data_IF_607991927704
#
_entry.id   IF_607991927704
#
_cell.length_a   1.000
_cell.length_b   1.000
_cell.length_c   1.000
_cell.angle_alpha   90.00
_cell.angle_beta   90.00
_cell.angle_gamma   90.00
#
_symmetry.space_group_name_H-M   'P 1'
#
loop_
_entity.id
_entity.type
_entity.pdbx_description
1 polymer ?
#
# COMPACT_ATOMS: atom_id res chain seq x y z
N UNK A 1 16.90 7.39 -14.23
CA UNK A 1 15.54 7.67 -15.45
C UNK A 1 14.13 7.96 -14.80
N UNK A 2 13.59 8.64 -14.67
CA UNK A 2 12.22 9.19 -13.96
C UNK A 2 11.14 8.56 -14.69
N UNK A 3 10.22 7.93 -13.99
CA UNK A 3 8.98 7.64 -14.26
C UNK A 3 8.53 8.51 -15.61
N UNK A 4 7.69 7.85 -16.31
CA UNK A 4 7.10 9.10 -17.49
C UNK A 4 5.82 8.58 -17.43
N UNK A 5 4.51 9.09 -16.66
CA UNK A 5 3.38 8.24 -17.09
C UNK A 5 2.72 7.98 -18.17
N UNK A 6 2.92 9.33 -19.27
CA UNK A 6 2.70 9.59 -20.63
C UNK A 6 2.74 8.14 -21.23
N UNK A 7 3.72 7.48 -21.29
CA UNK A 7 4.00 6.03 -22.21
C UNK A 7 3.57 4.95 -21.24
N UNK A 8 2.49 4.89 -20.24
CA UNK A 8 2.12 3.64 -19.34
C UNK A 8 0.56 3.78 -19.28
N UNK A 9 0.31 4.50 -19.93
CA UNK A 9 -1.80 4.69 -20.29
C UNK A 9 -1.83 5.81 -19.02
N UNK A 10 -3.29 5.39 -19.01
CA UNK A 10 -4.03 6.54 -17.83
C UNK A 10 -2.57 6.51 -16.59
N UNK A 11 -2.65 7.54 -15.81
CA UNK A 11 -1.89 7.38 -14.00
C UNK A 11 -2.72 8.06 -13.61
N UNK A 12 -2.85 7.78 -12.47
CA UNK A 12 -3.62 8.21 -10.88
C UNK A 12 -2.98 8.40 -9.93
N UNK A 13 -2.81 9.68 -9.01
CA UNK A 13 -2.68 9.77 -7.89
C UNK A 13 -3.43 10.23 -7.04
N UNK A 14 -3.30 10.63 -5.93
CA UNK A 14 -4.26 10.93 -4.25
C UNK A 14 -3.40 12.14 -4.16
N UNK A 15 -4.42 13.28 -3.78
CA UNK A 15 -3.26 14.40 -2.66
C UNK A 15 -2.69 14.65 -1.94
N UNK A 16 -3.32 12.71 -1.11
CA UNK A 16 -2.11 13.16 0.14
C UNK A 16 -0.46 12.69 -0.48
N UNK A 17 -0.55 12.52 -1.75
CA UNK A 17 0.95 11.85 -1.99
C UNK A 17 1.08 13.38 -2.12
N UNK A 18 0.98 14.38 -3.15
CA UNK A 18 1.46 15.60 -3.19
C UNK A 18 1.78 16.18 -1.95
N UNK A 19 1.06 15.77 -0.69
CA UNK A 19 0.84 16.62 0.84
C UNK A 19 2.46 16.08 1.42
N UNK A 20 3.37 14.78 1.25
CA UNK A 20 3.90 13.89 1.45
C UNK A 20 5.72 14.39 0.43
N UNK A 21 5.13 15.35 -0.52
CA UNK A 21 6.64 16.00 -0.61
C UNK A 21 6.74 17.48 -0.04
N UNK A 22 8.11 17.31 -0.20
CA UNK A 22 8.60 18.85 0.26
C UNK A 22 8.59 19.59 -0.60
N UNK A 23 8.21 21.17 -0.39
CA UNK A 23 7.89 22.10 -0.91
C UNK A 23 9.10 22.84 -1.53
N UNK A 24 8.79 23.05 -3.42
CA UNK A 24 9.64 23.47 -3.60
C UNK A 24 10.68 22.50 -4.51
N UNK A 25 10.61 20.92 -4.50
CA UNK A 25 11.55 20.01 -4.65
C UNK A 25 10.77 19.78 -5.93
N UNK A 26 11.95 19.15 -7.02
CA UNK A 26 11.81 18.35 -8.39
C UNK A 26 10.51 17.67 -8.50
N UNK A 27 10.78 16.43 -7.01
CA UNK A 27 9.52 15.58 -6.97
C UNK A 27 8.35 16.31 -7.10
N UNK A 28 8.17 17.34 -6.10
CA UNK A 28 6.32 18.43 -6.22
C UNK A 28 6.25 19.21 -7.37
N UNK A 29 7.42 19.76 -7.85
CA UNK A 29 7.59 20.73 -9.45
C UNK A 29 6.56 19.85 -10.25
N UNK A 30 7.65 18.23 -10.29
CA UNK A 30 7.24 17.25 -11.68
C UNK A 30 5.58 16.98 -11.55
N UNK A 31 4.94 16.39 -10.14
CA UNK A 31 3.92 15.63 -9.86
C UNK A 31 2.87 17.18 -10.17
N UNK A 32 3.38 18.31 -9.56
CA UNK A 32 1.94 19.39 -10.38
C UNK A 32 2.72 19.73 -11.79
N UNK A 33 3.25 19.80 -13.00
CA UNK A 33 3.25 20.01 -13.87
C UNK A 33 2.44 18.92 -14.26
N UNK A 34 2.70 17.36 -14.29
CA UNK A 34 1.97 16.29 -15.03
C UNK A 34 0.20 16.58 -14.09
N UNK A 35 -0.21 16.87 -13.42
CA UNK A 35 -1.40 17.35 -12.89
C UNK A 35 -2.10 18.30 -13.61
N UNK A 36 -1.65 19.45 -13.76
CA UNK A 36 -1.68 20.83 -14.44
C UNK A 36 -1.64 20.21 -16.10
N UNK A 37 -1.25 19.05 -17.03
CA UNK A 37 -0.99 18.79 -17.86
C UNK A 37 -2.62 18.12 -18.63
N UNK A 38 -2.84 17.79 -17.02
CA UNK A 38 -3.68 16.75 -17.00
C UNK A 38 -3.25 14.99 -17.25
N UNK A 39 -1.96 15.30 -17.35
CA UNK A 39 -1.11 13.44 -17.53
C UNK A 39 -1.53 12.48 -16.57
N UNK A 40 -1.72 13.40 -15.46
CA UNK A 40 -1.77 12.61 -14.11
C UNK A 40 -2.96 13.28 -13.47
N UNK A 41 -4.02 12.25 -13.41
CA UNK A 41 -5.14 12.44 -12.29
C UNK A 41 -5.61 12.25 -11.04
N UNK A 42 -5.15 13.29 -10.38
CA UNK A 42 -5.70 13.09 -9.01
C UNK A 42 -6.99 13.22 -8.21
N UNK A 43 -7.15 12.18 -7.74
CA UNK A 43 -8.20 12.00 -7.71
C UNK A 43 -8.30 11.13 -5.94
N UNK A 44 -10.21 11.35 -5.48
CA UNK A 44 -10.14 11.55 -3.62
C UNK A 44 -10.80 10.01 -3.95
N UNK A 45 -10.37 8.69 -3.25
CA UNK A 45 -10.85 7.68 -2.85
C UNK A 45 -12.23 7.18 -2.41
N UNK A 46 -12.90 6.68 -2.27
CA UNK A 46 -14.26 6.35 -2.18
C UNK A 46 -14.07 5.98 -0.58
N UNK A 47 -14.54 6.47 -0.01
CA UNK A 47 -15.23 5.79 1.53
C UNK A 47 -15.25 4.31 1.99
N UNK A 48 -15.69 3.95 1.58
CA UNK A 48 -16.12 2.44 1.17
C UNK A 48 -14.82 1.71 0.93
N UNK A 49 -13.85 2.42 -0.01
CA UNK A 49 -12.68 1.91 -0.99
C UNK A 49 -11.43 1.71 0.35
N UNK A 50 -11.52 3.00 1.09
CA UNK A 50 -10.97 3.40 2.54
C UNK A 50 -11.15 2.40 3.59
N UNK A 51 -12.37 1.92 3.71
CA UNK A 51 -12.74 1.17 4.77
C UNK A 51 -11.94 -0.11 4.66
N UNK A 52 -12.26 -0.67 3.56
CA UNK A 52 -11.96 -2.00 2.66
C UNK A 52 -10.17 -1.82 2.92
N UNK A 53 -9.57 -1.00 2.52
CA UNK A 53 -8.53 -1.22 2.81
C UNK A 53 -7.76 -1.35 3.94
N UNK A 54 -8.74 -0.44 5.17
CA UNK A 54 -7.69 -0.35 6.72
C UNK A 54 -8.47 -1.58 6.99
N UNK A 55 -9.61 -2.47 6.59
CA UNK A 55 -9.49 -4.11 7.37
C UNK A 55 -8.73 -4.64 6.84
N UNK A 56 -8.36 -4.79 5.37
CA UNK A 56 -7.28 -5.67 4.90
C UNK A 56 -6.19 -5.31 5.36
N UNK A 57 -5.55 -3.96 5.64
CA UNK A 57 -4.39 -3.62 6.43
C UNK A 57 -3.88 -4.33 7.58
N UNK A 58 -5.27 -4.33 8.59
CA UNK A 58 -5.54 -5.03 10.19
C UNK A 58 -5.11 -6.74 9.83
N UNK A 59 -5.91 -7.18 8.42
CA UNK A 59 -5.82 -8.50 8.66
C UNK A 59 -4.48 -8.92 8.32
N UNK A 60 -3.66 -8.08 7.31
CA UNK A 60 -2.26 -8.74 7.04
C UNK A 60 -1.10 -8.59 7.72
N UNK A 61 -1.69 -7.22 9.10
CA UNK A 61 -0.67 -6.93 10.06
C UNK A 61 0.06 -5.92 9.35
N UNK A 62 -0.11 -4.64 8.41
CA UNK A 62 0.22 -3.82 7.90
C UNK A 62 -0.23 -2.35 8.70
N UNK A 63 -1.29 -2.62 9.27
CA UNK A 63 -1.93 -0.93 9.85
C UNK A 63 -0.68 0.10 10.18
N UNK A 64 -0.41 -0.39 10.77
CA UNK A 64 1.07 0.34 11.52
C UNK A 64 2.39 0.82 10.81
N UNK A 65 2.17 0.33 9.75
CA UNK A 65 3.16 0.66 8.78
C UNK A 65 2.73 1.54 6.77
N UNK A 66 1.96 1.91 7.26
CA UNK A 66 1.33 2.44 5.83
C UNK A 66 0.83 4.05 5.99
N UNK A 67 1.72 5.13 5.65
CA UNK A 67 0.94 6.24 5.66
C UNK A 67 -0.54 6.77 5.41
N UNK A 68 -1.11 7.50 5.48
CA UNK A 68 -1.99 8.02 5.05
C UNK A 68 -2.30 8.25 3.58
N UNK A 69 -1.28 8.46 2.57
CA UNK A 69 -1.10 8.58 1.23
C UNK A 69 -0.76 7.10 0.67
N UNK A 70 -0.38 5.99 1.38
CA UNK A 70 0.00 4.49 1.22
C UNK A 70 -1.07 4.11 1.04
N UNK A 71 -2.56 4.37 2.00
CA UNK A 71 -3.76 3.88 2.19
C UNK A 71 -5.01 4.12 1.03
N UNK A 72 -4.38 5.53 0.94
CA UNK A 72 -5.44 6.87 -0.34
C UNK A 72 -4.77 6.00 -1.19
N UNK A 73 -3.73 5.76 -2.13
CA UNK A 73 -3.36 5.19 -3.40
C UNK A 73 -4.16 3.87 -2.79
N UNK A 74 -3.90 2.72 -2.30
CA UNK A 74 -4.16 1.73 -2.54
C UNK A 74 -6.18 1.37 -2.77
N UNK A 75 -6.77 2.52 -1.65
CA UNK A 75 -8.22 2.85 -1.86
C UNK A 75 -8.02 3.01 -3.22
N UNK A 76 -7.84 4.14 -4.18
CA UNK A 76 -7.82 4.77 -5.22
C UNK A 76 -7.97 3.55 -6.49
N UNK A 77 -6.81 2.88 -5.78
CA UNK A 77 -6.60 1.61 -6.98
C UNK A 77 -7.64 0.49 -6.65
N UNK A 78 -8.43 0.27 -5.61
CA UNK A 78 -9.69 -0.45 -5.37
C UNK A 78 -10.56 0.12 -6.04
N UNK A 79 -10.85 1.65 -5.91
CA UNK A 79 -11.79 1.85 -6.44
C UNK A 79 -12.00 1.52 -7.91
N UNK A 80 -10.88 2.07 -8.93
CA UNK A 80 -10.78 1.66 -10.33
C UNK A 80 -10.85 0.34 -10.41
N UNK A 81 -10.89 -0.71 -9.79
CA UNK A 81 -10.64 -2.15 -10.07
C UNK A 81 -12.36 -2.46 -9.99
N UNK A 82 -12.92 -1.66 -8.67
CA UNK A 82 -14.38 -1.75 -8.71
C UNK A 82 -15.04 -1.52 -10.09
N UNK A 83 -14.68 -0.63 -10.42
CA UNK A 83 -15.42 0.20 -11.59
C UNK A 83 -14.82 -1.00 -12.78
N UNK A 84 -14.20 -1.84 -12.42
CA UNK A 84 -14.20 -2.64 -14.09
C UNK A 84 -12.39 -2.23 -14.63
N UNK A 85 -12.26 -1.45 -14.36
CA UNK A 85 -10.23 -1.03 -14.39
C UNK A 85 -9.27 -2.26 -13.82
N UNK A 86 -8.35 -2.35 -14.56
CA UNK A 86 -6.83 -3.19 -14.13
C UNK A 86 -6.21 -2.57 -13.62
N UNK A 87 -6.02 -1.87 -12.67
CA UNK A 87 -5.05 -0.67 -11.80
C UNK A 87 -3.52 -1.38 -11.19
N UNK A 88 -2.62 -1.14 -11.95
CA UNK A 88 -1.67 -1.24 -11.62
C UNK A 88 -0.52 -0.26 -10.22
N UNK A 89 -0.84 -0.10 -9.17
CA UNK A 89 -0.13 0.49 -8.11
C UNK A 89 2.00 0.15 -8.66
N UNK A 90 2.50 1.56 -8.94
CA UNK A 90 3.68 1.88 -9.29
C UNK A 90 4.60 2.27 -7.92
N UNK A 91 5.19 1.35 -6.78
CA UNK A 91 5.45 1.23 -5.77
C UNK A 91 6.67 0.76 -4.98
N UNK A 92 7.92 1.17 -4.40
CA UNK A 92 9.53 0.43 -4.07
C UNK A 92 9.04 0.06 -2.58
N UNK A 93 7.67 0.68 -2.00
CA UNK A 93 7.47 -0.01 -0.78
C UNK A 93 6.59 -1.23 -0.66
N UNK A 94 7.23 -2.22 0.14
CA UNK A 94 6.94 -3.63 0.53
C UNK A 94 5.83 -3.49 0.83
N UNK A 95 5.38 -2.68 1.99
CA UNK A 95 4.01 -2.76 2.97
C UNK A 95 2.90 -2.96 1.49
N UNK A 96 3.35 -1.52 0.77
CA UNK A 96 2.07 -1.26 -0.18
C UNK A 96 1.86 -2.48 -1.11
N UNK A 97 2.86 -3.01 -1.76
CA UNK A 97 3.09 -4.42 -2.80
C UNK A 97 2.84 -5.46 -2.05
N UNK A 98 2.72 -5.72 -0.59
CA UNK A 98 2.01 -6.71 -0.50
C UNK A 98 0.93 -6.56 0.16
N UNK A 99 0.25 -5.62 0.51
CA UNK A 99 -1.16 -4.80 0.65
C UNK A 99 -1.94 -4.96 -0.59
N UNK A 100 -1.65 -4.49 -1.95
CA UNK A 100 -1.85 -5.00 -3.07
C UNK A 100 -2.26 -6.09 -3.74
N UNK A 101 -1.12 -7.02 -3.51
CA UNK A 101 -1.22 -8.40 -3.70
C UNK A 101 -2.44 -9.39 -2.81
N UNK A 102 -2.46 -8.38 -1.42
CA UNK A 102 -3.84 -8.90 -1.07
C UNK A 102 -5.17 -8.60 -1.43
N UNK A 103 -5.14 -7.43 -1.71
CA UNK A 103 -6.20 -6.95 -2.68
C UNK A 103 -6.66 -7.58 -3.64
N UNK A 104 -5.81 -8.49 -4.31
CA UNK A 104 -5.21 -8.61 -5.44
C UNK A 104 -5.37 -7.56 -6.84
N UNK A 105 -4.40 -6.67 -6.50
CA UNK A 105 -4.48 -5.32 -7.39
C UNK A 105 -3.01 -5.47 -7.89
N UNK A 106 -3.08 -4.94 -9.41
CA UNK A 106 -1.59 -5.49 -9.87
C UNK A 106 -0.64 -4.45 -9.16
N UNK A 107 0.93 -4.93 -9.20
CA UNK A 107 1.80 -3.88 -9.04
C UNK A 107 2.85 -4.12 -9.94
N UNK A 108 3.73 -3.15 -9.49
CA UNK A 108 5.22 -2.82 -9.94
C UNK A 108 6.48 -2.21 -8.63
N UNK A 109 7.51 -2.45 -9.40
CA UNK A 109 8.40 -1.60 -8.36
C UNK A 109 8.98 -1.01 -9.76
N UNK A 110 9.52 0.58 -9.61
CA UNK A 110 10.09 1.04 -10.45
C UNK A 110 11.80 1.14 -10.74
N UNK A 111 12.24 -0.13 -9.91
CA UNK A 111 13.76 -0.87 -9.71
C UNK A 111 13.39 -2.41 -10.50
N UNK A 112 12.57 -3.06 -10.90
CA UNK A 112 11.72 -3.80 -11.55
C UNK A 112 11.95 -5.26 -10.52
N UNK A 113 11.88 -4.95 -9.18
CA UNK A 113 12.38 -5.47 -7.97
C UNK A 113 10.37 -5.98 -7.39
N UNK A 114 9.59 -5.88 -8.02
CA UNK A 114 8.24 -6.39 -7.56
C UNK A 114 8.40 -7.42 -6.33
N UNK A 115 7.56 -7.67 -5.37
CA UNK A 115 6.93 -8.67 -4.54
C UNK A 115 7.18 -9.82 -5.24
N UNK A 116 7.86 -10.74 -4.04
CA UNK A 116 7.46 -12.48 -5.34
C UNK A 116 6.98 -13.16 -4.29
N UNK A 117 6.93 -12.48 -2.78
CA UNK A 117 5.89 -13.18 -2.12
C UNK A 117 5.47 -12.60 -1.24
N UNK A 118 3.73 -13.17 -1.32
CA UNK A 118 2.78 -12.39 -0.10
C UNK A 118 3.13 -12.69 1.28
N UNK A 119 3.11 -12.32 2.26
CA UNK A 119 3.45 -12.44 3.54
C UNK A 119 1.65 -11.95 4.40
N UNK A 120 1.96 -12.93 5.35
CA UNK A 120 0.15 -13.58 6.42
C UNK A 120 1.41 -13.18 7.60
N UNK A 121 1.24 -11.97 8.21
CA UNK A 121 1.93 -11.61 9.75
C UNK A 121 0.96 -11.80 10.98
N UNK A 122 1.41 -12.83 11.67
CA UNK A 122 1.42 -12.67 13.24
C UNK A 122 1.94 -12.34 14.06
N UNK A 123 1.67 -11.58 15.29
CA UNK A 123 1.39 -11.05 16.83
C UNK A 123 2.64 -12.08 17.84
N UNK A 124 3.46 -11.98 18.07
CA UNK A 124 3.82 -13.19 19.43
C UNK A 124 3.91 -12.23 20.35
N UNK A 125 3.92 -12.79 21.82
CA UNK A 125 5.18 -12.54 22.79
C UNK A 125 6.04 -13.06 23.10
N UNK A 126 7.18 -12.55 23.18
CA UNK A 126 8.76 -12.77 23.29
C UNK A 126 8.88 -13.57 24.50
N UNK A 127 7.71 -13.20 25.39
CA UNK A 127 8.39 -13.74 26.80
C UNK A 127 7.26 -15.30 26.92
N UNK A 128 5.90 -15.05 26.71
CA UNK A 128 5.07 -16.15 26.86
C UNK A 128 4.97 -16.95 25.23
N UNK A 129 5.34 -16.90 24.43
CA UNK A 129 5.01 -17.66 23.06
C UNK A 129 4.21 -17.70 22.15
N UNK A 130 2.78 -16.88 23.47
CA UNK A 130 1.42 -16.81 22.82
C UNK A 130 1.79 -16.19 21.79
N UNK A 131 0.60 -16.48 20.65
CA UNK A 131 0.46 -15.71 18.96
C UNK A 131 -1.04 -15.16 19.52
N UNK A 132 -1.31 -14.03 18.63
CA UNK A 132 -2.21 -12.76 18.35
C UNK A 132 -2.51 -13.07 16.79
N UNK A 133 -3.46 -12.58 16.84
CA UNK A 133 -3.82 -11.69 15.37
C UNK A 133 -3.27 -10.04 15.39
N UNK A 134 -3.02 -9.52 14.38
CA UNK A 134 -3.28 -8.38 14.17
C UNK A 134 -4.37 -7.74 14.53
N UNK A 135 -4.56 -6.51 15.42
CA UNK A 135 -3.28 -5.32 15.61
C UNK A 135 -3.21 -5.46 16.98
N UNK A 136 -3.74 -6.37 17.74
CA UNK A 136 -3.28 -6.86 19.14
C UNK A 136 -1.11 -6.15 19.02
N UNK A 137 -1.24 -5.60 20.30
CA UNK A 137 -0.09 -4.81 20.33
C UNK A 137 0.08 -5.62 21.62
N UNK A 138 -0.39 -5.77 22.64
CA UNK A 138 -0.01 -6.23 24.12
C UNK A 138 -0.38 -7.71 24.29
N UNK A 139 0.66 -8.72 24.88
CA UNK A 139 0.28 -9.89 25.42
C UNK A 139 -0.91 -9.98 26.61
N UNK A 140 -2.13 -10.41 26.39
CA UNK A 140 -3.06 -10.20 27.07
C UNK A 140 -2.81 -11.24 28.45
N UNK A 141 -1.79 -11.78 28.70
CA UNK A 141 -1.42 -12.58 29.79
C UNK A 141 -0.22 -12.21 30.43
N UNK A 142 0.97 -11.80 29.85
CA UNK A 142 1.79 -11.40 30.34
C UNK A 142 1.76 -9.56 30.44
N UNK A 143 1.22 -8.59 29.96
CA UNK A 143 1.19 -7.19 29.64
C UNK A 143 2.36 -7.18 28.27
N UNK A 144 3.20 -7.83 28.33
CA UNK A 144 4.19 -7.86 27.41
C UNK A 144 4.14 -7.18 25.67
N UNK A 145 4.96 -6.14 25.36
CA UNK A 145 4.61 -5.98 23.90
C UNK A 145 4.86 -7.06 22.97
N UNK A 146 3.91 -7.01 21.93
CA UNK A 146 4.24 -7.83 20.79
C UNK A 146 5.05 -8.09 19.94
N UNK A 147 5.72 -9.07 19.56
CA UNK A 147 6.26 -8.86 18.22
C UNK A 147 6.08 -9.26 17.02
N UNK A 148 6.10 -8.64 16.02
CA UNK A 148 5.80 -9.03 14.38
C UNK A 148 6.51 -9.84 14.06
N UNK A 149 6.12 -11.58 13.44
CA UNK A 149 6.60 -12.71 12.67
C UNK A 149 5.64 -12.86 11.44
N UNK A 150 6.39 -13.57 10.52
CA UNK A 150 5.86 -13.53 9.53
C UNK A 150 5.28 -15.35 9.68
N UNK A 151 3.64 -15.60 9.59
CA UNK A 151 2.85 -16.82 9.89
C UNK A 151 3.35 -17.65 8.37
N UNK A 152 2.98 -16.87 7.60
CA UNK A 152 3.10 -17.73 5.97
C UNK A 152 3.99 -17.06 4.89
N UNK A 153 4.32 -17.58 3.99
CA UNK A 153 5.26 -16.82 2.83
C UNK A 153 4.54 -17.53 1.59
N UNK A 154 3.82 -16.91 0.59
CA UNK A 154 3.03 -17.39 -0.57
C UNK A 154 3.32 -16.53 -1.64
N UNK A 155 3.90 -17.29 -2.68
CA UNK A 155 4.49 -17.36 -4.19
C UNK A 155 3.52 -15.95 -4.34
N UNK A 156 4.24 -14.80 -4.77
CA UNK A 156 3.03 -13.82 -5.22
C UNK A 156 2.26 -14.73 -6.50
N UNK A 157 0.69 -13.85 -7.26
CA UNK A 157 0.71 -14.47 -8.52
C UNK A 157 1.40 -13.43 -9.63
N UNK A 158 2.65 -14.07 -10.26
CA UNK A 158 2.98 -13.01 -11.29
C UNK A 158 1.41 -12.86 -12.58
N UNK A 159 1.37 -11.56 -12.65
CA UNK A 159 0.47 -11.34 -13.91
C UNK A 159 1.33 -10.76 -14.63
#
# INVERSE_FOLDING_TARGET
MGFNPSKSGEAYSVRAVEEELSAGTMPQLRFRMFSEKGELKVQTPSLRAEGMVEEASRKAGESGYLSKADREVLALALDLKLDGHEPVIVSDDYAIQNLAEHLQIGHSSLANYGIVHRFDWIMYCPACYRRYRPPEKKCRVCGTELRRKVLSKKKAARR
#
